data_IF_849923333989
#
_entry.id   IF_849923333989
#
_cell.length_a   1.000
_cell.length_b   1.000
_cell.length_c   1.000
_cell.angle_alpha   90.00
_cell.angle_beta   90.00
_cell.angle_gamma   90.00
#
_symmetry.space_group_name_H-M   'P 1'
#
loop_
_entity.id
_entity.type
_entity.pdbx_description
1 polymer ?
#
# COMPACT_ATOMS: atom_id res chain seq x y z
N UNK A 1 11.00 -32.71 10.25
CA UNK A 1 11.18 -31.91 11.55
C UNK A 1 10.66 -30.40 11.01
N UNK A 2 11.29 -30.11 9.63
CA UNK A 2 11.23 -28.89 9.13
C UNK A 2 9.84 -28.00 8.80
N UNK A 3 9.13 -29.02 7.98
CA UNK A 3 7.63 -28.69 7.80
C UNK A 3 6.72 -28.28 8.89
N UNK A 4 7.19 -29.40 10.03
CA UNK A 4 6.32 -29.08 11.63
C UNK A 4 6.91 -27.63 12.10
N UNK A 5 7.76 -27.27 12.10
CA UNK A 5 8.39 -25.89 12.91
C UNK A 5 8.12 -25.19 11.83
N UNK A 6 8.00 -24.96 10.51
CA UNK A 6 7.00 -23.82 9.81
C UNK A 6 5.78 -23.55 9.60
N UNK A 7 5.05 -24.70 10.14
CA UNK A 7 3.78 -24.57 10.40
C UNK A 7 3.29 -24.57 11.44
N UNK A 8 4.26 -24.57 12.64
CA UNK A 8 4.18 -24.02 14.15
C UNK A 8 4.41 -22.40 14.40
N UNK A 9 5.29 -22.00 13.25
CA UNK A 9 5.76 -20.50 12.87
C UNK A 9 4.58 -19.63 12.32
N UNK A 10 4.13 -20.58 11.12
CA UNK A 10 2.83 -19.74 10.44
C UNK A 10 1.68 -19.54 11.74
N UNK A 11 1.41 -20.65 11.91
CA UNK A 11 -0.07 -20.29 13.20
C UNK A 11 0.51 -19.64 14.08
N UNK A 12 1.98 -19.60 14.90
CA UNK A 12 2.00 -18.66 15.92
C UNK A 12 1.85 -16.88 15.66
N UNK A 13 3.00 -16.91 14.35
CA UNK A 13 2.18 -15.75 13.53
C UNK A 13 1.11 -15.29 13.25
N UNK A 14 -0.09 -16.05 12.61
CA UNK A 14 -1.58 -15.70 12.57
C UNK A 14 -2.15 -15.44 13.96
N UNK A 15 -2.22 -16.33 14.82
CA UNK A 15 -2.37 -15.98 16.29
C UNK A 15 -2.08 -14.39 16.86
N UNK A 16 -1.25 -14.25 16.07
CA UNK A 16 -0.63 -12.58 16.81
C UNK A 16 -1.49 -11.36 15.60
N UNK A 17 -1.51 -11.90 14.62
CA UNK A 17 -1.99 -11.35 13.57
C UNK A 17 -3.56 -11.07 14.15
N UNK A 18 -4.18 -12.20 14.56
CA UNK A 18 -5.57 -12.34 14.91
C UNK A 18 -5.68 -11.54 15.89
N UNK A 19 -4.87 -11.85 17.06
CA UNK A 19 -5.03 -10.86 18.67
C UNK A 19 -4.38 -9.36 18.07
N UNK A 20 -4.16 -8.62 17.39
CA UNK A 20 -3.73 -7.62 17.36
C UNK A 20 -4.98 -6.98 16.47
N UNK A 21 -5.64 -7.65 15.42
CA UNK A 21 -6.46 -7.33 14.79
C UNK A 21 -7.65 -7.47 15.84
N UNK A 22 -7.75 -8.09 16.49
CA UNK A 22 -8.75 -7.77 17.89
C UNK A 22 -9.08 -6.44 18.50
N UNK A 23 -7.77 -5.65 18.61
CA UNK A 23 -7.69 -4.09 18.59
C UNK A 23 -8.07 -3.27 18.00
N UNK A 24 -8.53 -3.61 16.51
CA UNK A 24 -9.30 -2.42 16.13
C UNK A 24 -10.99 -1.63 16.21
N UNK A 25 -11.23 -0.53 15.97
CA UNK A 25 -12.66 -0.08 16.59
C UNK A 25 -13.75 -0.56 15.81
N UNK A 26 -14.74 -0.58 16.68
CA UNK A 26 -16.02 -1.56 16.16
C UNK A 26 -16.35 0.08 14.79
N UNK A 27 -16.96 -0.87 14.04
CA UNK A 27 -17.46 -0.58 12.59
C UNK A 27 -18.64 0.75 13.09
N UNK A 28 -18.49 1.22 12.63
CA UNK A 28 -19.45 2.59 12.86
C UNK A 28 -19.68 3.31 13.92
N UNK A 29 -18.79 2.88 14.72
CA UNK A 29 -18.40 3.80 16.05
C UNK A 29 -18.08 4.94 15.74
N UNK A 30 -19.03 5.87 16.35
CA UNK A 30 -19.02 7.39 16.10
C UNK A 30 -18.11 8.28 16.82
N UNK A 31 -17.55 7.44 17.99
CA UNK A 31 -16.70 8.54 19.24
C UNK A 31 -15.18 7.51 17.81
N UNK A 32 -14.96 7.18 17.54
CA UNK A 32 -13.48 6.71 17.13
C UNK A 32 -12.98 7.89 16.43
N UNK A 33 -11.53 7.79 17.15
CA UNK A 33 -10.57 8.79 16.64
C UNK A 33 -10.35 9.24 15.12
N UNK A 34 -10.22 8.06 14.62
CA UNK A 34 -10.22 8.28 13.01
C UNK A 34 -11.32 9.01 12.40
N UNK A 35 -12.27 9.41 12.86
CA UNK A 35 -13.11 10.26 12.43
C UNK A 35 -13.09 11.42 13.53
N UNK A 36 -12.55 11.72 13.93
CA UNK A 36 -12.44 13.35 15.08
C UNK A 36 -11.64 13.80 13.84
N UNK A 37 -12.09 15.68 14.27
CA UNK A 37 -11.85 16.65 13.73
C UNK A 37 -9.84 16.29 13.98
N UNK A 38 -9.42 16.25 15.18
CA UNK A 38 -8.45 16.79 15.87
C UNK A 38 -7.68 14.72 15.89
N UNK A 39 -6.35 14.55 15.70
CA UNK A 39 -5.33 13.62 15.94
C UNK A 39 -5.06 13.56 17.59
N UNK A 40 -4.21 12.48 18.41
CA UNK A 40 -4.04 12.77 19.56
C UNK A 40 -3.18 13.35 19.98
N UNK A 41 -1.86 13.57 18.68
CA UNK A 41 -0.62 15.19 18.34
C UNK A 41 -1.43 16.69 18.48
N UNK A 42 -3.07 16.46 18.79
CA UNK A 42 -3.49 18.06 18.53
C UNK A 42 -3.62 18.25 16.64
N UNK A 43 -3.11 17.14 15.80
CA UNK A 43 -3.09 18.19 14.62
C UNK A 43 -4.46 17.25 13.33
N UNK A 44 -4.99 18.28 12.38
CA UNK A 44 -6.00 17.77 11.97
C UNK A 44 -5.84 16.34 11.06
N UNK A 45 -6.99 15.52 11.55
CA UNK A 45 -6.97 13.86 11.11
C UNK A 45 -7.16 14.15 9.44
N UNK A 46 -6.02 13.72 8.66
CA UNK A 46 -6.03 13.83 7.03
C UNK A 46 -7.37 13.47 6.31
N UNK A 47 -7.88 12.47 7.01
CA UNK A 47 -8.96 11.42 6.81
C UNK A 47 -10.43 12.47 6.40
N UNK A 48 -10.64 13.27 7.48
CA UNK A 48 -12.10 14.38 8.04
C UNK A 48 -11.38 15.42 7.35
N UNK A 49 -10.71 15.87 7.07
CA UNK A 49 -9.50 17.00 6.32
C UNK A 49 -10.39 16.93 4.63
N UNK A 50 -9.49 15.60 4.16
CA UNK A 50 -9.91 15.26 2.57
C UNK A 50 -11.43 15.49 2.57
N UNK A 51 -12.37 14.62 3.00
CA UNK A 51 -13.73 14.93 2.97
C UNK A 51 -14.24 16.33 3.04
N UNK A 52 -13.78 17.04 3.86
CA UNK A 52 -14.00 18.60 3.52
C UNK A 52 -13.62 19.39 2.89
N UNK A 53 -12.26 19.24 2.55
CA UNK A 53 -11.67 20.12 1.31
C UNK A 53 -10.89 19.78 -0.18
N UNK A 54 -10.93 18.06 -0.23
CA UNK A 54 -10.60 17.59 -1.56
C UNK A 54 -10.71 18.42 -2.48
N UNK A 55 -12.11 18.87 -2.64
CA UNK A 55 -12.66 19.46 -4.12
C UNK A 55 -12.24 20.98 -3.84
N UNK A 56 -12.24 21.10 -2.93
CA UNK A 56 -11.60 22.66 -2.90
C UNK A 56 -10.02 22.54 -3.18
N UNK A 57 -9.56 22.18 -2.73
CA UNK A 57 -7.70 21.78 -3.09
C UNK A 57 -7.05 21.32 -3.97
N UNK A 58 -7.88 20.41 -5.04
CA UNK A 58 -7.76 20.42 -6.08
C UNK A 58 -8.37 20.31 -7.49
N UNK A 59 -9.80 20.89 -6.86
CA UNK A 59 -10.77 21.03 -8.14
C UNK A 59 -11.46 19.41 -8.82
N UNK A 60 -10.90 18.69 -8.25
CA UNK A 60 -11.23 16.98 -8.86
C UNK A 60 -11.98 16.72 -8.07
N UNK A 61 -14.07 16.34 -8.74
CA UNK A 61 -14.84 15.89 -7.85
C UNK A 61 -14.39 14.80 -7.28
N UNK A 62 -13.38 13.59 -7.61
CA UNK A 62 -12.89 12.23 -7.21
C UNK A 62 -12.59 12.89 -5.93
N UNK A 63 -12.83 12.53 -4.97
CA UNK A 63 -11.81 12.45 -3.66
C UNK A 63 -10.94 11.31 -3.40
N UNK A 64 -10.98 10.34 -4.26
CA UNK A 64 -9.89 9.02 -4.25
C UNK A 64 -8.85 9.70 -5.00
N UNK A 65 -8.98 10.13 -5.93
CA UNK A 65 -8.03 11.02 -7.32
C UNK A 65 -6.92 11.69 -6.34
N UNK A 66 -7.96 12.60 -5.79
CA UNK A 66 -6.99 14.34 -5.04
C UNK A 66 -6.29 13.65 -3.62
N UNK A 67 -6.87 12.28 -3.02
CA UNK A 67 -5.99 11.60 -2.20
C UNK A 67 -4.43 11.28 -2.80
N UNK A 68 -4.59 10.04 -3.62
CA UNK A 68 -3.46 9.61 -4.20
C UNK A 68 -2.88 10.36 -5.32
N UNK A 69 -3.32 11.60 -5.92
CA UNK A 69 -2.77 12.29 -7.03
C UNK A 69 -1.77 13.15 -6.40
N UNK A 70 -2.63 14.07 -5.26
CA UNK A 70 -2.18 15.38 -4.86
C UNK A 70 -1.86 15.29 -2.71
N UNK A 71 -2.39 15.10 -1.89
CA UNK A 71 -1.95 14.50 -0.87
C UNK A 71 -0.91 13.36 -0.23
N UNK A 72 -1.23 12.20 -1.56
CA UNK A 72 -0.16 11.21 -1.28
C UNK A 72 0.43 10.86 -2.51
N UNK A 73 0.79 11.74 -3.06
CA UNK A 73 1.56 11.73 -4.49
C UNK A 73 2.42 10.53 -4.58
N UNK A 74 3.59 10.75 -3.48
CA UNK A 74 4.76 10.22 -3.23
C UNK A 74 4.27 8.73 -3.15
N UNK A 75 3.61 8.50 -2.63
CA UNK A 75 3.49 6.83 -2.61
C UNK A 75 3.15 5.97 -3.95
N UNK A 76 1.78 6.85 -4.67
CA UNK A 76 1.57 6.37 -5.96
C UNK A 76 3.30 6.79 -7.28
N UNK A 77 3.83 7.70 -6.59
CA UNK A 77 4.94 7.82 -7.90
C UNK A 77 5.94 6.49 -7.43
N UNK A 78 6.02 6.78 -5.75
CA UNK A 78 6.93 4.78 -5.60
C UNK A 78 6.66 3.96 -6.52
N UNK A 79 4.92 3.76 -6.60
CA UNK A 79 4.55 2.32 -6.95
C UNK A 79 5.22 2.54 -8.34
N UNK A 80 4.72 3.63 -9.09
CA UNK A 80 5.59 3.54 -10.75
C UNK A 80 6.53 3.46 -10.62
N UNK A 81 7.53 3.70 -10.30
CA UNK A 81 8.98 3.27 -10.09
C UNK A 81 9.17 1.88 -9.37
N UNK A 82 8.47 1.24 -8.89
CA UNK A 82 9.01 -0.71 -8.84
C UNK A 82 7.94 -0.87 -9.92
N UNK A 83 7.00 -0.59 -10.75
CA UNK A 83 6.66 -1.13 -12.06
C UNK A 83 7.56 -1.11 -12.79
N UNK A 84 7.84 0.38 -12.92
CA UNK A 84 9.12 0.79 -14.12
C UNK A 84 9.88 -0.15 -13.99
N UNK A 85 10.55 -0.52 -12.58
CA UNK A 85 11.80 -1.01 -12.65
C UNK A 85 11.29 -2.56 -12.94
N UNK A 86 11.10 -3.02 -12.46
CA UNK A 86 10.20 -4.56 -12.77
C UNK A 86 10.33 -4.74 -13.85
N UNK A 87 9.29 -4.06 -14.81
CA UNK A 87 8.94 -4.14 -16.45
C UNK A 87 10.43 -3.86 -17.17
N UNK A 88 11.58 -2.95 -16.38
CA UNK A 88 12.71 -2.96 -17.37
C UNK A 88 14.12 -4.12 -17.10
N UNK A 89 13.50 -4.43 -15.67
CA UNK A 89 14.51 -6.05 -15.56
C UNK A 89 13.83 -6.90 -16.44
N UNK A 90 12.73 -6.94 -16.58
CA UNK A 90 11.83 -8.27 -17.20
C UNK A 90 12.58 -8.38 -18.95
N UNK A 91 12.62 -6.78 -19.35
CA UNK A 91 12.86 -6.68 -20.77
C UNK A 91 14.21 -6.70 -21.40
N UNK A 92 15.77 -6.74 -20.20
CA UNK A 92 16.53 -6.75 -20.15
C UNK A 92 17.22 -8.23 -20.19
N UNK A 93 16.61 -9.59 -19.36
CA UNK A 93 16.55 -10.14 -19.02
C UNK A 93 15.68 -11.41 -20.31
N UNK A 94 14.86 -10.98 -20.78
CA UNK A 94 14.19 -11.41 -21.94
C UNK A 94 15.10 -11.21 -23.45
N UNK A 95 16.08 -10.05 -23.19
CA UNK A 95 17.06 -9.49 -24.09
C UNK A 95 18.53 -10.68 -24.04
N UNK A 96 18.74 -10.93 -22.99
CA UNK A 96 19.52 -11.15 -22.69
C UNK A 96 19.76 -12.81 -23.00
N UNK A 97 18.17 -13.60 -22.57
CA UNK A 97 18.18 -14.87 -22.99
C UNK A 97 18.01 -14.88 -24.51
N UNK A 98 17.34 -14.33 -25.11
CA UNK A 98 17.06 -14.23 -26.51
C UNK A 98 18.61 -14.15 -27.57
N UNK A 99 19.58 -13.88 -26.72
CA UNK A 99 20.98 -13.59 -27.89
C UNK A 99 21.52 -14.56 -27.57
N UNK A 100 21.65 -15.33 -26.42
CA UNK A 100 22.25 -16.76 -25.85
C UNK A 100 21.86 -17.90 -26.78
N UNK A 101 20.39 -17.46 -27.00
CA UNK A 101 19.56 -18.79 -27.65
C UNK A 101 20.21 -19.14 -29.18
N UNK A 102 20.28 -17.29 -29.68
CA UNK A 102 21.11 -17.26 -31.49
C UNK A 102 22.60 -17.45 -31.58
N UNK A 103 23.29 -17.19 -30.07
CA UNK A 103 24.81 -18.08 -30.12
C UNK A 103 24.83 -19.03 -29.79
N UNK A 104 24.12 -20.17 -29.40
CA UNK A 104 24.23 -21.53 -29.33
C UNK A 104 23.99 -22.42 -30.41
N UNK A 105 23.01 -21.57 -31.58
CA UNK A 105 22.65 -22.06 -32.53
C UNK A 105 23.61 -21.95 -33.93
N UNK A 106 24.49 -21.25 -34.09
CA UNK A 106 26.01 -21.29 -34.97
C UNK A 106 26.98 -21.88 -34.33
#
# INVERSE_FOLDING_TARGET
>A
MQKGLKILLLILFAAIMIFAASDLPFRGDPDNRMHAERSVNNTRVIGNYAIQNAYRDAHTPNIVTVILGDYRSVDTFGEQIVIYTAGLITLLVLRRTRRLGRSSAL
#
